data_IF_061009432281
#
_entry.id   IF_061009432281
#
_cell.length_a   1.000
_cell.length_b   1.000
_cell.length_c   1.000
_cell.angle_alpha   90.00
_cell.angle_beta   90.00
_cell.angle_gamma   90.00
#
_symmetry.space_group_name_H-M   'P 1'
#
loop_
_entity.id
_entity.type
_entity.pdbx_description
1 polymer ?
#
# COMPACT_ATOMS: atom_id res chain seq x y z
N UNK A 1 55.94 -73.17 -9.19
CA UNK A 1 54.73 -73.65 -9.35
C UNK A 1 53.36 -73.63 -8.67
N UNK A 2 53.15 -72.56 -9.61
CA UNK A 2 51.88 -72.42 -10.69
C UNK A 2 50.64 -73.54 -9.83
N UNK A 3 49.66 -72.49 -9.99
CA UNK A 3 48.47 -73.36 -9.71
C UNK A 3 46.95 -72.13 -9.09
N UNK A 4 46.98 -71.48 -10.12
CA UNK A 4 45.42 -70.16 -10.02
C UNK A 4 44.53 -70.87 -11.21
N UNK A 5 42.91 -70.32 -10.08
CA UNK A 5 41.87 -70.67 -10.40
C UNK A 5 40.93 -70.51 -9.76
N UNK A 6 39.72 -69.93 -9.49
CA UNK A 6 38.94 -68.61 -10.31
C UNK A 6 37.79 -68.95 -8.74
N UNK A 7 37.03 -67.20 -9.03
CA UNK A 7 35.89 -67.03 -8.90
C UNK A 7 34.61 -67.38 -7.68
N UNK A 8 34.14 -66.55 -7.15
CA UNK A 8 32.60 -65.88 -7.28
C UNK A 8 31.89 -65.08 -6.58
N UNK A 9 31.83 -64.10 -7.25
CA UNK A 9 30.82 -62.89 -6.85
C UNK A 9 29.55 -63.37 -6.03
N UNK A 10 29.20 -62.40 -5.45
CA UNK A 10 28.41 -62.20 -4.32
C UNK A 10 28.06 -60.51 -3.84
N UNK A 11 27.43 -59.73 -4.80
CA UNK A 11 27.20 -58.00 -4.35
C UNK A 11 25.10 -58.46 -4.58
N UNK A 12 24.97 -58.06 -3.29
CA UNK A 12 23.51 -57.74 -2.04
C UNK A 12 23.54 -56.98 -2.25
N UNK A 13 23.18 -56.11 -3.12
CA UNK A 13 21.98 -54.55 -2.78
C UNK A 13 20.60 -54.60 -2.94
N UNK A 14 19.71 -54.93 -1.60
CA UNK A 14 18.32 -55.08 -1.04
C UNK A 14 17.75 -53.66 -1.67
N UNK A 15 16.99 -54.18 -2.62
CA UNK A 15 16.01 -53.53 -3.37
C UNK A 15 14.87 -53.13 -1.83
N UNK A 16 14.32 -51.92 -1.33
CA UNK A 16 13.30 -51.35 -1.99
C UNK A 16 12.85 -49.77 -1.05
N UNK A 17 12.97 -48.79 -1.56
CA UNK A 17 11.82 -47.84 -0.70
C UNK A 17 11.19 -46.80 -2.01
N UNK A 18 10.76 -47.66 -2.84
CA UNK A 18 9.60 -46.79 -3.99
C UNK A 18 8.20 -46.38 -3.37
N UNK A 19 8.01 -47.30 -2.38
CA UNK A 19 6.57 -47.05 -2.38
C UNK A 19 6.42 -46.29 -0.83
N UNK A 20 7.19 -46.01 -0.05
CA UNK A 20 7.28 -44.84 1.05
C UNK A 20 7.43 -43.41 0.63
N UNK A 21 8.07 -43.27 -0.63
CA UNK A 21 7.64 -41.47 -1.03
C UNK A 21 6.66 -41.19 -1.75
N UNK A 22 5.73 -42.16 -2.67
CA UNK A 22 4.19 -41.72 -2.81
C UNK A 22 3.46 -41.07 -1.96
N UNK A 23 3.75 -41.29 -0.76
CA UNK A 23 2.95 -40.73 -0.12
C UNK A 23 3.02 -39.90 1.11
N UNK A 24 3.79 -39.18 0.69
CA UNK A 24 4.45 -38.15 1.84
C UNK A 24 4.44 -37.06 0.55
N UNK A 25 4.06 -37.31 -0.42
CA UNK A 25 4.18 -36.37 -1.50
C UNK A 25 2.85 -35.72 -1.67
N UNK A 26 1.84 -36.30 -1.75
CA UNK A 26 0.44 -36.13 -1.61
C UNK A 26 0.24 -35.72 -0.30
N UNK A 27 0.49 -35.37 0.87
CA UNK A 27 0.03 -34.84 1.88
C UNK A 27 1.24 -33.07 1.70
N UNK A 28 1.89 -32.90 1.42
CA UNK A 28 2.64 -31.33 1.05
C UNK A 28 1.77 -30.74 0.12
N UNK A 29 1.20 -30.92 -0.60
CA UNK A 29 -0.05 -30.28 -1.54
C UNK A 29 -1.15 -29.55 -0.75
N UNK A 30 -1.44 -29.76 0.02
CA UNK A 30 -2.69 -29.16 0.88
C UNK A 30 -2.23 -28.48 1.73
N UNK A 31 -0.74 -27.45 2.03
CA UNK A 31 -0.22 -26.59 2.57
C UNK A 31 0.31 -25.23 1.20
N UNK A 32 -0.19 -25.41 0.14
CA UNK A 32 -0.26 -24.26 -0.62
C UNK A 32 -1.63 -23.18 -0.78
N UNK A 33 -1.32 -22.25 0.70
CA UNK A 33 -2.76 -21.92 1.08
C UNK A 33 -3.29 -20.58 0.17
N UNK A 34 -4.42 -20.79 -0.20
CA UNK A 34 -5.05 -19.81 -0.94
C UNK A 34 -4.88 -18.05 0.00
N UNK A 35 -3.61 -17.78 -0.51
CA UNK A 35 -3.25 -16.61 -0.36
C UNK A 35 -4.64 -15.67 -1.14
N UNK A 36 -5.46 -14.71 0.13
CA UNK A 36 -5.96 -13.78 -0.46
C UNK A 36 -5.10 -12.98 -1.40
N UNK A 37 -5.07 -13.01 -2.67
CA UNK A 37 -4.26 -12.20 -3.17
C UNK A 37 -5.82 -11.23 -3.62
N UNK A 38 -5.24 -10.00 -3.20
CA UNK A 38 -5.99 -8.80 -3.89
C UNK A 38 -5.56 -8.94 -5.31
N UNK A 39 -7.17 -8.52 -6.33
CA UNK A 39 -6.20 -8.70 -7.69
C UNK A 39 -5.53 -7.33 -8.26
N UNK A 40 -4.92 -6.27 -7.45
CA UNK A 40 -4.45 -4.69 -7.35
C UNK A 40 -3.13 -5.36 -6.96
N UNK A 41 -1.86 -4.39 -7.60
CA UNK A 41 -0.50 -4.49 -7.38
C UNK A 41 -0.54 -3.23 -6.49
N UNK A 42 0.82 -3.10 -5.89
CA UNK A 42 1.02 -1.92 -4.72
C UNK A 42 2.26 -1.77 -4.81
N UNK A 43 2.04 -0.17 -4.52
CA UNK A 43 3.82 0.32 -4.46
C UNK A 43 4.14 1.41 -3.14
N UNK A 44 5.29 1.05 -2.52
CA UNK A 44 5.45 1.57 -0.84
C UNK A 44 5.05 3.46 -1.98
N UNK A 45 3.98 4.33 -1.08
CA UNK A 45 4.07 5.35 -1.26
C UNK A 45 4.51 6.35 0.23
N UNK A 46 5.79 7.25 -0.14
CA UNK A 46 6.11 8.43 0.86
C UNK A 46 6.04 9.23 0.33
N UNK A 47 6.30 10.32 1.14
CA UNK A 47 6.83 11.86 0.52
C UNK A 47 7.02 12.75 2.03
N UNK A 48 6.38 14.03 1.20
CA UNK A 48 6.62 15.13 1.83
C UNK A 48 5.08 16.45 1.24
N UNK A 49 4.75 16.95 2.25
CA UNK A 49 3.53 17.91 2.45
C UNK A 49 4.12 19.23 2.88
N UNK A 50 4.02 20.19 2.35
CA UNK A 50 4.34 21.55 3.15
C UNK A 50 3.16 22.64 2.02
N UNK A 51 3.13 23.74 2.95
CA UNK A 51 2.93 24.97 1.51
C UNK A 51 3.57 24.94 0.34
N UNK A 52 2.92 25.80 -0.31
CA UNK A 52 3.78 26.47 -1.49
C UNK A 52 4.70 27.25 -1.23
N UNK A 53 4.83 28.16 -0.24
CA UNK A 53 6.06 28.58 -0.55
C UNK A 53 7.03 27.99 0.85
N UNK A 54 6.79 26.58 1.24
CA UNK A 54 7.91 25.63 1.54
C UNK A 54 7.63 25.43 3.19
N UNK A 55 6.67 26.34 3.59
CA UNK A 55 6.56 26.38 5.25
C UNK A 55 5.79 25.26 5.22
N UNK A 56 6.12 24.18 6.76
CA UNK A 56 5.55 23.46 7.30
C UNK A 56 3.76 23.59 7.24
N UNK A 57 3.08 22.68 7.26
CA UNK A 57 1.57 22.80 7.71
C UNK A 57 1.11 22.77 9.30
N UNK A 58 0.57 23.83 9.99
CA UNK A 58 1.09 23.68 11.67
C UNK A 58 0.12 21.67 11.59
N UNK A 59 1.10 21.49 12.97
CA UNK A 59 0.87 20.01 13.11
C UNK A 59 0.12 20.68 14.72
N UNK A 60 -1.37 20.15 14.37
CA UNK A 60 -2.17 20.12 15.79
C UNK A 60 -3.34 18.97 16.02
N UNK A 61 -2.41 18.00 15.77
CA UNK A 61 -3.48 16.54 16.02
C UNK A 61 -3.58 15.25 14.83
N UNK A 62 -3.96 15.05 13.75
CA UNK A 62 -3.82 14.47 13.28
C UNK A 62 -4.08 14.83 11.30
N UNK A 63 -3.10 14.81 10.40
CA UNK A 63 -3.27 15.58 9.56
C UNK A 63 -3.56 14.06 8.24
N UNK A 64 -4.48 14.26 7.95
CA UNK A 64 -4.55 12.55 7.10
C UNK A 64 -4.35 12.83 5.28
N UNK A 65 -4.66 11.89 4.99
CA UNK A 65 -3.97 11.62 3.02
C UNK A 65 -4.81 10.71 3.06
N UNK A 66 -5.72 10.48 1.90
CA UNK A 66 -6.16 9.39 1.28
C UNK A 66 -5.62 9.96 -0.40
N UNK A 67 -5.46 8.69 -0.98
CA UNK A 67 -4.84 8.46 -2.43
C UNK A 67 -6.32 7.90 -2.66
N UNK A 68 -6.93 7.99 -3.56
CA UNK A 68 -8.17 7.78 -4.54
C UNK A 68 -7.91 7.76 -5.57
N UNK A 69 -7.56 6.60 -6.12
CA UNK A 69 -7.72 5.17 -7.21
C UNK A 69 -8.54 5.58 -8.50
N UNK A 70 -7.59 6.69 -9.53
CA UNK A 70 -8.60 6.81 -10.45
C UNK A 70 -8.82 6.05 -12.20
N UNK A 71 -8.28 4.47 -11.68
CA UNK A 71 -8.64 3.34 -12.39
C UNK A 71 -9.23 3.36 -12.68
N UNK A 72 -9.86 2.64 -13.11
CA UNK A 72 -11.40 1.70 -14.02
C UNK A 72 -11.40 0.44 -12.79
N UNK A 73 -12.25 -0.23 -12.30
CA UNK A 73 -12.65 -1.45 -11.53
C UNK A 73 -12.56 -2.49 -12.71
N UNK A 74 -11.84 -3.80 -12.18
CA UNK A 74 -11.30 -4.90 -12.62
C UNK A 74 -12.75 -5.97 -12.98
N UNK A 75 -12.86 -5.87 -14.60
CA UNK A 75 -14.19 -6.77 -14.80
C UNK A 75 -15.41 -6.01 -14.02
N UNK A 76 -15.50 -4.61 -14.05
CA UNK A 76 -16.52 -3.79 -13.03
C UNK A 76 -17.21 -4.27 -11.89
N UNK A 77 -16.13 -4.97 -11.46
CA UNK A 77 -16.62 -5.85 -10.07
C UNK A 77 -15.64 -5.35 -8.53
N UNK A 78 -14.02 -4.79 -9.01
CA UNK A 78 -13.43 -4.91 -8.42
C UNK A 78 -12.84 -3.68 -8.36
N UNK A 79 -13.16 -2.52 -7.12
CA UNK A 79 -12.65 -1.34 -6.85
C UNK A 79 -11.40 -1.18 -5.47
N UNK A 80 -10.06 -0.74 -6.36
CA UNK A 80 -9.32 -0.49 -5.59
C UNK A 80 -9.77 0.56 -4.11
N UNK A 81 -9.50 0.40 -3.00
CA UNK A 81 -9.77 0.74 -2.00
C UNK A 81 -9.10 1.99 -1.73
N UNK A 82 -9.06 3.17 -1.54
CA UNK A 82 -8.37 3.96 -1.51
C UNK A 82 -7.21 3.89 -0.37
N UNK A 83 -6.33 4.37 -0.43
CA UNK A 83 -5.11 4.22 0.60
C UNK A 83 -4.91 5.43 1.93
N UNK A 84 -4.37 5.19 2.92
CA UNK A 84 -4.54 6.35 4.11
C UNK A 84 -3.10 6.45 4.31
N UNK A 85 -2.71 7.42 4.55
CA UNK A 85 -1.87 8.09 4.91
C UNK A 85 -1.32 9.22 5.79
N UNK A 86 -1.11 8.96 7.14
CA UNK A 86 -0.70 10.07 7.92
C UNK A 86 0.40 10.89 7.68
N UNK A 87 0.39 12.19 8.25
CA UNK A 87 1.57 13.00 8.00
C UNK A 87 2.14 13.34 9.87
N UNK A 88 3.32 13.30 9.31
CA UNK A 88 4.04 13.99 10.67
C UNK A 88 4.10 15.41 10.89
N UNK A 89 4.86 16.06 11.92
CA UNK A 89 4.48 17.36 12.56
C UNK A 89 5.61 18.13 11.39
N UNK A 90 6.81 17.22 10.73
CA UNK A 90 7.76 17.98 9.95
C UNK A 90 7.11 18.03 8.28
N UNK A 91 6.01 17.36 8.23
CA UNK A 91 4.89 17.42 6.84
C UNK A 91 5.30 16.03 6.06
N UNK A 92 6.35 15.01 6.68
CA UNK A 92 6.59 13.55 6.01
C UNK A 92 5.45 12.56 6.18
N UNK A 93 5.24 11.41 5.37
CA UNK A 93 4.40 10.76 5.61
C UNK A 93 5.11 9.33 5.05
N UNK A 94 5.71 8.09 6.25
CA UNK A 94 6.52 7.28 5.64
C UNK A 94 5.78 6.33 4.93
N UNK A 95 4.66 6.35 4.61
CA UNK A 95 3.79 5.17 4.38
C UNK A 95 2.64 5.24 4.49
N UNK A 96 1.65 4.78 3.02
CA UNK A 96 0.02 4.58 3.16
C UNK A 96 0.06 3.55 3.36
N UNK A 97 -1.11 3.06 3.66
CA UNK A 97 -2.02 1.80 3.86
C UNK A 97 -3.54 1.42 3.24
N UNK A 98 -3.75 0.45 2.08
CA UNK A 98 -4.82 0.48 1.54
C UNK A 98 -5.57 -0.69 2.08
N UNK A 99 -4.74 -2.00 2.21
CA UNK A 99 -5.66 -3.25 2.38
C UNK A 99 -4.78 -3.66 3.73
N UNK A 100 -3.38 -4.04 3.82
CA UNK A 100 -2.43 -5.04 4.53
C UNK A 100 -1.68 -2.94 5.07
N UNK A 101 -1.61 -3.72 6.59
CA UNK A 101 -0.54 -2.62 6.63
C UNK A 101 0.82 -2.42 6.43
N UNK A 102 0.77 -0.84 5.54
CA UNK A 102 1.98 -0.17 5.08
C UNK A 102 2.49 -1.11 3.86
N UNK A 103 1.56 -1.26 2.79
CA UNK A 103 1.32 -2.00 1.49
C UNK A 103 1.23 -0.91 0.91
N UNK A 104 1.31 0.20 1.10
CA UNK A 104 1.06 1.46 -0.03
C UNK A 104 -0.52 1.63 -1.05
N UNK A 105 0.38 2.09 -2.15
CA UNK A 105 -1.03 2.50 -2.82
C UNK A 105 -0.73 1.55 -4.15
N UNK A 106 -2.13 1.71 -5.18
CA UNK A 106 -2.60 0.57 -6.20
C UNK A 106 -1.32 1.33 -7.07
N UNK A 107 -1.21 0.42 -8.10
CA UNK A 107 -0.17 1.19 -9.45
C UNK A 107 -1.35 2.10 -10.31
N UNK A 108 -0.91 3.30 -10.98
CA UNK A 108 -1.43 4.32 -11.54
C UNK A 108 -2.06 6.09 -11.06
N UNK A 109 -2.58 6.19 -11.36
CA UNK A 109 -3.01 7.73 -11.23
C UNK A 109 -3.90 7.82 -9.89
N UNK A 110 -3.51 8.64 -8.77
CA UNK A 110 -4.08 8.90 -7.95
C UNK A 110 -4.52 10.57 -7.62
N UNK A 111 -6.06 10.74 -6.99
CA UNK A 111 -6.10 11.97 -6.71
C UNK A 111 -6.19 11.93 -5.29
N UNK A 112 -5.29 12.70 -4.35
CA UNK A 112 -5.16 12.96 -3.28
C UNK A 112 -6.16 13.32 -2.70
N UNK A 113 -6.68 13.63 -1.46
CA UNK A 113 -7.34 14.22 -0.49
C UNK A 113 -7.08 14.29 0.46
N UNK A 114 -6.90 15.38 0.95
CA UNK A 114 -5.94 16.17 2.44
C UNK A 114 -6.89 16.89 3.77
N UNK A 115 -7.15 16.43 4.49
CA UNK A 115 -7.36 16.93 6.15
C UNK A 115 -6.70 17.29 7.09
N UNK A 116 -6.54 18.19 7.41
CA UNK A 116 -5.89 19.34 8.04
C UNK A 116 -6.41 20.38 8.86
N UNK A 117 -6.85 20.33 10.25
CA UNK A 117 -7.43 21.26 11.27
C UNK A 117 -6.57 21.16 12.44
N UNK A 118 -7.04 22.25 13.03
CA UNK A 118 -6.38 22.48 14.15
C UNK A 118 -7.23 22.24 15.22
N UNK A 119 -6.55 21.72 16.60
CA UNK A 119 -7.53 21.56 18.15
C UNK A 119 -8.93 22.33 17.89
N UNK A 120 -8.94 23.18 17.24
CA UNK A 120 -10.40 23.57 17.68
C UNK A 120 -11.43 23.47 16.30
N UNK A 121 -10.93 22.61 15.65
CA UNK A 121 -11.84 22.05 14.28
C UNK A 121 -11.14 22.90 12.92
N UNK A 122 -10.72 24.26 13.45
CA UNK A 122 -10.48 25.23 12.12
C UNK A 122 -9.52 24.26 11.00
N UNK A 123 -9.55 24.75 9.37
CA UNK A 123 -9.33 24.19 8.53
C UNK A 123 -7.87 24.87 8.65
N UNK A 124 -6.72 23.98 8.18
CA UNK A 124 -5.30 24.75 7.98
C UNK A 124 -4.92 24.67 6.48
N UNK A 125 -5.94 24.09 5.56
CA UNK A 125 -5.89 23.69 4.47
C UNK A 125 -7.18 24.42 3.57
N UNK A 126 -7.26 24.52 2.14
CA UNK A 126 -8.59 25.13 2.30
C UNK A 126 -9.27 23.72 1.53
N UNK A 127 -10.61 24.04 1.64
CA UNK A 127 -11.62 22.82 1.76
C UNK A 127 -11.82 22.09 0.05
N UNK A 128 -10.96 22.29 -0.60
CA UNK A 128 -11.31 21.52 -2.13
C UNK A 128 -10.35 20.67 -2.19
N UNK A 129 -9.49 20.83 -1.26
CA UNK A 129 -7.91 19.78 -1.13
C UNK A 129 -8.38 18.38 -0.22
N UNK A 130 -9.91 19.08 0.29
CA UNK A 130 -11.01 17.85 1.22
C UNK A 130 -11.73 16.86 0.09
N UNK A 131 -11.82 17.56 -0.67
CA UNK A 131 -12.99 16.74 -2.03
C UNK A 131 -12.10 16.40 -3.24
N UNK A 132 -12.71 15.24 -3.64
CA UNK A 132 -12.14 14.32 -4.50
C UNK A 132 -12.80 14.83 -6.10
N UNK A 133 -13.66 15.94 -5.93
CA UNK A 133 -14.28 16.52 -7.18
C UNK A 133 -13.22 18.02 -7.63
N UNK A 134 -12.70 18.63 -6.43
CA UNK A 134 -12.07 20.10 -6.41
C UNK A 134 -10.66 19.62 -5.74
N UNK A 135 -10.33 18.43 -5.54
CA UNK A 135 -9.02 18.77 -5.37
C UNK A 135 -7.88 18.56 -6.49
N UNK A 136 -7.03 19.66 -7.03
CA UNK A 136 -6.02 20.04 -7.81
C UNK A 136 -4.70 18.92 -7.76
N UNK A 137 -4.62 18.22 -6.26
CA UNK A 137 -3.61 17.25 -6.39
C UNK A 137 -3.74 15.96 -6.90
N UNK A 138 -3.19 15.23 -8.46
CA UNK A 138 -2.70 14.39 -8.96
C UNK A 138 -1.46 13.48 -8.84
N UNK A 139 -1.04 12.59 -8.49
CA UNK A 139 -0.53 11.88 -8.50
C UNK A 139 -0.27 10.53 -9.49
N UNK A 140 0.82 10.36 -9.69
CA UNK A 140 1.03 8.40 -10.60
C UNK A 140 1.83 7.85 -9.11
N UNK A 141 1.06 6.32 -8.86
CA UNK A 141 1.91 6.26 -7.86
C UNK A 141 3.39 5.56 -8.40
N UNK A 142 4.06 5.54 -9.40
CA UNK A 142 5.08 5.51 -9.89
C UNK A 142 6.48 6.38 -9.92
N UNK A 143 5.68 7.66 -8.98
CA UNK A 143 6.51 8.84 -9.04
C UNK A 143 6.86 9.44 -7.75
N UNK A 144 6.62 7.95 -6.57
CA UNK A 144 7.39 8.03 -4.95
C UNK A 144 8.45 7.94 -5.09
N UNK A 145 8.99 8.82 -4.25
CA UNK A 145 8.90 9.64 -3.24
C UNK A 145 7.86 11.29 -3.83
N UNK A 146 6.79 11.10 -3.29
CA UNK A 146 6.37 12.76 -3.15
C UNK A 146 6.68 13.70 -2.95
N UNK A 147 6.50 14.94 -3.79
CA UNK A 147 6.24 16.14 -2.79
C UNK A 147 5.73 17.01 -3.15
N UNK A 148 4.84 17.42 -2.21
CA UNK A 148 2.89 17.70 -2.25
C UNK A 148 3.06 19.35 -2.07
N UNK A 149 2.75 20.07 -2.88
CA UNK A 149 2.64 21.97 -2.21
C UNK A 149 1.08 21.47 -2.06
N UNK A 150 0.83 22.90 -1.23
CA UNK A 150 -0.78 22.86 -0.86
C UNK A 150 -0.65 24.78 -0.47
N UNK A 151 -1.74 25.51 -1.32
CA UNK A 151 -1.88 26.24 -0.78
C UNK A 151 -2.16 26.96 0.66
N UNK A 152 -2.02 27.98 1.34
CA UNK A 152 -2.63 28.30 2.44
C UNK A 152 -3.95 28.88 2.29
N UNK A 153 -4.79 28.74 3.17
CA UNK A 153 -6.38 28.90 3.59
C UNK A 153 -6.34 30.15 3.62
N UNK A 154 -6.93 31.18 2.79
CA UNK A 154 -7.50 32.99 2.82
C UNK A 154 -8.33 33.10 4.23
N UNK A 155 -7.87 34.73 4.37
CA UNK A 155 -8.36 34.77 5.86
C UNK A 155 -10.32 34.81 5.25
N UNK A 156 -10.90 34.35 4.57
CA UNK A 156 -12.65 33.92 4.17
C UNK A 156 -12.63 32.83 4.49
N UNK A 157 -11.97 31.96 3.52
CA UNK A 157 -11.87 30.38 4.23
C UNK A 157 -11.66 30.09 5.47
N UNK A 158 -11.26 30.66 6.33
CA UNK A 158 -10.92 30.59 7.74
C UNK A 158 -12.16 30.49 8.74
N UNK A 159 -13.44 31.72 8.34
CA UNK A 159 -14.11 32.03 9.34
C UNK A 159 -15.76 30.94 8.42
N UNK A 160 -15.10 30.56 7.37
CA UNK A 160 -16.54 29.83 6.71
C UNK A 160 -16.20 28.12 7.68
N UNK A 161 -15.76 28.03 8.63
CA UNK A 161 -15.85 26.70 9.10
C UNK A 161 -17.12 26.21 10.06
N UNK A 162 -17.92 26.48 8.92
CA UNK A 162 -19.40 25.37 9.44
C UNK A 162 -18.71 24.15 8.95
N UNK A 163 -18.21 23.11 9.34
CA UNK A 163 -17.70 21.75 9.12
C UNK A 163 -19.38 21.32 8.17
N UNK A 164 -19.76 21.63 7.08
CA UNK A 164 -20.54 20.47 6.37
C UNK A 164 -19.98 19.09 6.74
N UNK A 165 -20.67 18.19 7.94
CA UNK A 165 -20.91 17.05 7.79
C UNK A 165 -21.16 15.73 7.02
N UNK A 166 -20.08 15.88 5.92
CA UNK A 166 -20.47 15.13 4.51
C UNK A 166 -19.59 13.66 5.22
N UNK A 167 -21.01 12.89 5.03
CA UNK A 167 -20.39 11.55 6.01
C UNK A 167 -19.86 10.79 4.47
N UNK A 168 -18.82 10.11 5.05
CA UNK A 168 -18.51 8.78 4.99
C UNK A 168 -19.54 7.74 5.93
#
# INVERSE_FOLDING_TARGET
MQGRVLHRSGNIHSFRPLRALLTASLLLSMLVGCGSSSPFEYVPATGKVTYEDGSAIPFSGTTRMLFASQSPPIDGKYYQKPAVAYVDADGTFESATSHKYKDGIAVGKHKILISASDAQGKLLIPSEYGNIDTTPLEIDAEESPFELKIRKPTAEERKNTKVEKSLY
#
